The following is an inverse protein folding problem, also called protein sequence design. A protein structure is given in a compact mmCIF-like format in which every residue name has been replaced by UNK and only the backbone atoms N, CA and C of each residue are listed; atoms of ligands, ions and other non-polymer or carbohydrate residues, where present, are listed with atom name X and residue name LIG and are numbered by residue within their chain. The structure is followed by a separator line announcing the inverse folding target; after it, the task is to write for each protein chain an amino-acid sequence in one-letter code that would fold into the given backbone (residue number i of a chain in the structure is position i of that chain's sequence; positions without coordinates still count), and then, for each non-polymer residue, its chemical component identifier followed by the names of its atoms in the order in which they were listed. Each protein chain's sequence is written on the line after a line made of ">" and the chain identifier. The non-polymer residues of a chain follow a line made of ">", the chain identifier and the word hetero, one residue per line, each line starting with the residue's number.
data_IF_773937485237
#
_entry.id   IF_773937485237
#
_cell.length_a   1.000
_cell.length_b   1.000
_cell.length_c   1.000
_cell.angle_alpha   90.00
_cell.angle_beta   90.00
_cell.angle_gamma   90.00
#
_symmetry.space_group_name_H-M   'P 1'
#
loop_
_entity.id
_entity.type
_entity.pdbx_description
1 polymer ?
#
# COMPACT_ATOMS: atom_id res chain seq x y z
N UNK A 1 -1.76 -17.28 -1.79
CA UNK A 1 -1.27 -17.04 -3.06
C UNK A 1 0.15 -16.87 -2.59
N UNK A 2 1.31 -17.46 -3.10
CA UNK A 2 2.22 -17.14 -2.58
C UNK A 2 3.35 -16.66 -3.57
N UNK A 3 3.56 -15.38 -3.01
CA UNK A 3 3.93 -14.17 -4.11
C UNK A 3 5.90 -14.98 -4.58
N UNK A 4 6.19 -14.96 -5.55
CA UNK A 4 7.63 -15.17 -6.00
C UNK A 4 8.79 -14.49 -5.37
N UNK A 5 9.35 -13.93 -4.97
CA UNK A 5 10.23 -13.54 -4.17
C UNK A 5 9.93 -12.47 -3.51
N UNK A 6 8.85 -12.52 -2.64
CA UNK A 6 8.15 -11.99 -1.35
C UNK A 6 9.31 -11.81 -0.25
N UNK A 7 10.18 -12.04 -0.26
CA UNK A 7 11.09 -11.73 0.43
C UNK A 7 11.77 -10.47 0.16
N UNK A 8 11.80 -10.61 -0.78
CA UNK A 8 13.24 -8.81 -1.66
C UNK A 8 11.66 -7.84 -2.01
N UNK A 9 10.56 -8.18 -1.67
CA UNK A 9 10.08 -7.21 -1.79
C UNK A 9 9.99 -5.41 -1.15
N UNK A 10 10.89 -4.69 -1.71
CA UNK A 10 10.85 -3.75 -0.89
C UNK A 10 9.63 -2.84 -1.04
N UNK A 11 9.12 -2.23 -0.12
CA UNK A 11 8.18 -1.24 -0.53
C UNK A 11 8.74 -0.05 -0.10
N UNK A 12 8.58 0.67 -1.28
CA UNK A 12 9.30 2.28 -1.30
C UNK A 12 8.06 3.37 -0.36
N UNK A 13 7.92 3.52 0.72
CA UNK A 13 7.02 4.46 1.46
C UNK A 13 6.55 5.67 0.66
N UNK A 14 7.64 6.13 -0.46
CA UNK A 14 6.95 7.01 -1.52
C UNK A 14 5.94 6.87 -2.54
N UNK A 15 5.80 5.33 -2.88
CA UNK A 15 4.86 4.64 -3.42
C UNK A 15 3.26 4.28 -2.69
N UNK A 16 3.44 4.58 -1.15
CA UNK A 16 2.55 4.28 -0.57
C UNK A 16 1.60 5.37 -0.48
N UNK A 17 2.27 6.64 0.08
CA UNK A 17 1.81 8.45 0.50
C UNK A 17 1.80 8.71 -0.81
N UNK A 18 2.53 8.97 -1.47
CA UNK A 18 2.66 9.53 -2.69
C UNK A 18 2.59 9.26 -3.96
N UNK A 19 1.36 8.10 -3.85
CA UNK A 19 0.90 7.52 -5.01
C UNK A 19 -0.19 6.81 -4.53
N UNK A 20 -0.17 5.62 -3.84
CA UNK A 20 -1.17 4.30 -3.50
C UNK A 20 -2.49 5.05 -3.11
N UNK A 21 -2.16 6.00 -2.04
CA UNK A 21 -3.22 6.27 -1.36
C UNK A 21 -3.29 8.22 -1.09
N UNK A 22 -2.54 8.25 -2.23
CA UNK A 22 -2.53 10.05 -2.58
C UNK A 22 -4.06 10.37 -3.50
N UNK A 23 -4.51 11.03 -2.60
CA UNK A 23 -5.59 11.93 -3.30
C UNK A 23 -5.78 12.98 -4.28
N UNK A 24 -4.47 13.83 -4.37
CA UNK A 24 -4.05 14.86 -4.65
C UNK A 24 -3.40 14.58 -6.35
N UNK A 25 -3.08 13.20 -6.24
CA UNK A 25 -2.21 12.54 -7.31
C UNK A 25 -3.20 12.34 -8.73
N UNK A 26 -3.41 13.04 -9.75
CA UNK A 26 -4.24 12.43 -10.80
C UNK A 26 -4.55 10.93 -11.34
N UNK A 27 -3.43 10.00 -10.96
CA UNK A 27 -3.53 8.75 -11.27
C UNK A 27 -3.37 7.80 -10.30
N UNK A 28 -3.06 8.64 -9.42
CA UNK A 28 -3.28 7.93 -7.87
C UNK A 28 -4.98 7.82 -7.17
N UNK A 29 -5.67 8.56 -7.45
CA UNK A 29 -6.81 9.23 -6.63
C UNK A 29 -8.03 8.34 -6.35
N UNK A 30 -8.25 7.90 -7.55
CA UNK A 30 -8.74 6.37 -7.79
C UNK A 30 -8.18 5.12 -6.96
N UNK A 31 -6.55 5.32 -7.15
CA UNK A 31 -6.62 3.70 -5.92
C UNK A 31 -6.63 4.22 -4.67
N UNK A 32 -6.56 5.52 -3.92
CA UNK A 32 -6.77 6.44 -3.13
C UNK A 32 -7.98 5.89 -2.58
N UNK A 33 -8.92 6.43 -3.08
CA UNK A 33 -10.33 5.80 -2.80
C UNK A 33 -10.77 4.83 -2.64
N UNK A 34 -10.51 3.68 -3.08
CA UNK A 34 -10.48 2.62 -3.22
C UNK A 34 -9.96 1.85 -1.81
N UNK A 35 -8.88 2.31 -1.74
CA UNK A 35 -8.11 2.17 -0.07
C UNK A 35 -8.29 2.68 0.66
N UNK A 36 -9.10 3.75 0.95
CA UNK A 36 -9.58 4.80 2.03
C UNK A 36 -11.03 4.31 2.10
N UNK A 37 -11.99 3.24 1.66
CA UNK A 37 -12.99 2.26 1.40
C UNK A 37 -13.03 1.76 2.22
N UNK A 38 -11.36 0.96 2.26
CA UNK A 38 -10.72 -0.22 3.42
C UNK A 38 -10.22 0.32 4.08
N UNK A 39 -10.14 1.11 4.77
CA UNK A 39 -9.26 2.16 6.10
C UNK A 39 -8.62 2.28 6.30
N UNK A 40 -7.48 2.31 4.95
CA UNK A 40 -6.37 2.74 4.39
C UNK A 40 -6.00 4.27 4.35
N UNK A 41 -5.53 5.29 5.08
CA UNK A 41 -5.57 6.83 4.00
C UNK A 41 -3.49 7.23 4.20
N UNK A 42 -3.33 8.19 2.93
CA UNK A 42 -1.90 8.57 3.37
C UNK A 42 -1.76 9.07 4.86
N UNK A 43 -2.58 9.29 5.52
CA UNK A 43 -1.84 9.71 6.88
C UNK A 43 -1.80 8.31 7.80
N UNK A 44 -1.75 7.39 7.59
CA UNK A 44 -1.78 6.21 8.25
C UNK A 44 -1.35 4.72 7.50
N UNK A 45 -0.30 5.41 6.44
CA UNK A 45 -0.16 5.07 5.77
C UNK A 45 1.21 3.52 5.96
N UNK A 46 1.25 3.07 6.82
CA UNK A 46 2.45 2.44 7.68
C UNK A 46 1.58 1.26 7.78
N UNK A 47 0.07 1.60 7.90
CA UNK A 47 -0.80 0.18 8.44
C UNK A 47 -1.12 -0.82 7.25
N UNK A 48 -0.81 -0.30 5.69
CA UNK A 48 -0.91 -0.48 4.74
C UNK A 48 0.35 -1.50 4.65
N UNK A 49 1.39 -0.51 4.92
CA UNK A 49 2.81 -1.32 4.78
C UNK A 49 2.88 -2.89 5.35
N UNK A 50 2.74 -2.25 7.06
CA UNK A 50 2.39 -3.87 7.80
C UNK A 50 1.91 -4.79 7.49
N UNK A 51 0.48 -4.45 6.40
CA UNK A 51 -0.54 -5.58 6.83
C UNK A 51 0.33 -6.21 4.71
N UNK A 52 0.71 -5.65 4.17
CA UNK A 52 1.62 -5.86 2.93
C UNK A 52 2.10 -7.37 3.35
N UNK A 53 3.52 -6.39 4.29
CA UNK A 53 4.23 -6.94 4.36
C UNK A 53 4.19 -8.56 5.00
N UNK A 54 3.17 -8.17 6.30
CA UNK A 54 2.59 -9.88 6.27
C UNK A 54 1.94 -10.53 5.42
N UNK A 55 1.27 -10.39 4.71
CA UNK A 55 1.42 -10.71 3.57
C UNK A 55 2.08 -11.50 2.30
N UNK A 56 3.47 -10.86 2.04
CA UNK A 56 4.18 -11.24 1.67
C UNK A 56 5.34 -12.07 2.38
N UNK A 57 5.06 -11.93 3.83
CA UNK A 57 5.78 -13.36 4.31
C UNK A 57 5.26 -14.48 5.01
N UNK A 58 3.85 -14.64 4.37
CA UNK A 58 3.21 -16.10 4.51
C UNK A 58 2.94 -15.74 6.13
N UNK A 59 1.42 -16.05 6.10
CA UNK A 59 0.86 -16.90 7.30
C UNK A 59 0.73 -18.44 6.96
#
# INVERSE_FOLDING_TARGET
>A
MKIPNATRAVIEPVKLHGYLLSESHPVGRFKAAFFLRLGYSGKDWQRLEEDLTRTFRGS
#
